data_IF_330863528497
#
_entry.id   IF_330863528497
#
_cell.length_a   1.000
_cell.length_b   1.000
_cell.length_c   1.000
_cell.angle_alpha   90.00
_cell.angle_beta   90.00
_cell.angle_gamma   90.00
#
_symmetry.space_group_name_H-M   'P 1'
#
loop_
_entity.id
_entity.type
_entity.pdbx_description
1 polymer ?
#
# COMPACT_ATOMS: atom_id res chain seq x y z
N UNK A 1 7.20 -13.65 -16.71
CA UNK A 1 6.76 -13.59 -15.40
C UNK A 1 7.72 -13.96 -14.31
N UNK A 2 7.12 -13.26 -13.35
CA UNK A 2 7.59 -13.32 -12.18
C UNK A 2 7.28 -14.63 -11.48
N UNK A 3 8.27 -15.29 -10.90
CA UNK A 3 8.35 -16.17 -9.71
C UNK A 3 7.50 -15.82 -8.45
N UNK A 4 7.01 -16.42 -7.22
CA UNK A 4 6.47 -16.35 -6.02
C UNK A 4 7.42 -15.37 -5.32
N UNK A 5 9.25 -15.76 -5.21
CA UNK A 5 9.82 -15.11 -4.80
C UNK A 5 9.97 -13.73 -4.74
N UNK A 6 10.03 -13.31 -6.49
CA UNK A 6 10.33 -12.25 -7.29
C UNK A 6 9.43 -11.49 -6.54
N UNK A 7 7.78 -11.83 -6.53
CA UNK A 7 6.87 -10.89 -6.24
C UNK A 7 6.62 -10.29 -4.77
N UNK A 8 7.36 -11.46 -4.00
CA UNK A 8 7.51 -10.95 -2.38
C UNK A 8 8.44 -9.91 -2.64
N UNK A 9 9.45 -10.18 -2.78
CA UNK A 9 10.42 -8.78 -3.41
C UNK A 9 10.03 -7.69 -3.73
N UNK A 10 9.28 -7.69 -4.61
CA UNK A 10 8.28 -6.59 -4.79
C UNK A 10 7.48 -5.78 -4.40
N UNK A 11 6.71 -6.89 -3.45
CA UNK A 11 6.07 -6.54 -2.62
C UNK A 11 6.42 -5.88 -1.51
N UNK A 12 7.83 -6.09 -0.86
CA UNK A 12 8.70 -5.73 0.34
C UNK A 12 9.02 -4.40 -0.02
N UNK A 13 9.80 -4.61 -1.47
CA UNK A 13 9.85 -2.95 -2.07
C UNK A 13 9.17 -2.04 -2.03
N UNK A 14 7.56 -1.82 -2.31
CA UNK A 14 6.18 -1.25 -2.36
C UNK A 14 6.30 -0.60 -1.04
N UNK A 15 6.30 -1.76 -0.18
CA UNK A 15 5.96 -2.07 1.37
C UNK A 15 6.74 -0.85 1.57
N UNK A 16 8.20 -0.80 1.65
CA UNK A 16 9.24 -0.10 1.97
C UNK A 16 8.86 1.42 1.89
N UNK A 17 8.68 2.10 0.16
CA UNK A 17 8.95 3.08 -0.45
C UNK A 17 7.43 3.74 0.19
N UNK A 18 6.28 2.96 0.18
CA UNK A 18 5.47 3.48 0.86
C UNK A 18 5.32 4.36 2.09
N UNK A 19 6.59 3.52 2.82
CA UNK A 19 6.70 3.46 3.97
C UNK A 19 7.72 4.87 4.23
N UNK A 20 8.36 5.03 3.60
CA UNK A 20 9.25 6.21 3.56
C UNK A 20 8.35 7.54 2.88
N UNK A 21 7.81 7.25 2.24
CA UNK A 21 6.29 8.25 1.41
C UNK A 21 5.98 8.80 2.59
N UNK A 22 5.21 7.95 3.34
CA UNK A 22 4.55 8.27 4.70
C UNK A 22 5.22 8.85 5.73
N UNK A 23 6.53 8.92 5.83
CA UNK A 23 7.42 8.82 7.10
C UNK A 23 7.85 11.23 6.66
N UNK A 24 8.10 11.15 5.02
CA UNK A 24 8.39 12.20 4.99
C UNK A 24 7.46 13.23 4.86
N UNK A 25 5.78 12.47 4.30
CA UNK A 25 4.67 13.08 4.33
C UNK A 25 4.42 13.85 6.11
N UNK A 26 4.25 12.92 6.81
CA UNK A 26 4.36 13.40 8.11
C UNK A 26 5.41 14.27 8.65
N UNK A 27 7.12 14.50 8.40
CA UNK A 27 7.79 15.21 8.48
C UNK A 27 7.49 16.79 7.89
N UNK A 28 7.01 16.45 6.93
CA UNK A 28 7.03 17.64 6.28
C UNK A 28 5.56 18.46 6.71
N UNK A 29 4.46 17.66 6.86
CA UNK A 29 3.48 18.54 7.09
C UNK A 29 3.44 18.53 8.83
N UNK A 30 3.65 18.02 9.45
CA UNK A 30 3.27 17.53 10.74
C UNK A 30 2.25 16.56 10.61
N UNK A 31 1.53 15.33 10.07
CA UNK A 31 0.89 14.72 10.30
C UNK A 31 1.03 14.25 11.05
N UNK A 32 -0.53 13.52 11.87
CA UNK A 32 -0.40 12.52 12.81
C UNK A 32 -0.20 11.31 12.03
N UNK A 33 -0.10 10.06 13.03
CA UNK A 33 -0.38 8.93 12.79
C UNK A 33 -2.10 8.70 11.92
N UNK A 34 -3.03 9.37 12.46
CA UNK A 34 -4.15 9.15 12.22
C UNK A 34 -4.42 9.73 11.04
N UNK A 35 -4.12 10.89 10.56
CA UNK A 35 -3.61 11.69 8.81
C UNK A 35 -3.41 10.26 8.45
N UNK A 36 -2.53 9.96 8.48
CA UNK A 36 -1.42 8.96 7.37
C UNK A 36 -2.69 8.04 7.24
N UNK A 37 -3.01 7.44 8.31
CA UNK A 37 -3.96 6.28 8.06
C UNK A 37 -5.32 6.62 7.07
N UNK A 38 -5.51 7.63 7.61
CA UNK A 38 -6.88 8.31 6.80
C UNK A 38 -6.51 8.27 5.29
N UNK A 39 -5.23 9.12 4.96
CA UNK A 39 -4.62 8.95 3.52
C UNK A 39 -4.31 7.48 2.71
N UNK A 40 -3.74 6.81 3.62
CA UNK A 40 -4.01 5.69 2.94
C UNK A 40 -5.16 4.51 3.00
N UNK A 41 -6.27 4.88 3.66
CA UNK A 41 -7.21 4.92 3.83
C UNK A 41 -8.18 5.47 2.07
N UNK A 42 -7.88 6.58 1.76
CA UNK A 42 -8.63 7.02 0.84
C UNK A 42 -7.46 6.54 -0.25
N UNK A 43 -6.51 6.51 -0.42
CA UNK A 43 -5.38 5.73 -1.60
C UNK A 43 -6.48 4.34 -1.84
N UNK A 44 -6.97 3.28 -0.51
CA UNK A 44 -7.12 1.80 -0.93
C UNK A 44 -8.38 2.10 -1.33
N UNK A 45 -9.01 2.96 -1.33
CA UNK A 45 -10.84 2.82 -1.85
C UNK A 45 -10.73 2.79 -3.32
N UNK A 46 -9.55 3.66 -3.75
CA UNK A 46 -9.41 3.63 -5.47
C UNK A 46 -8.89 2.30 -6.30
N UNK A 47 -8.69 1.14 -5.21
CA UNK A 47 -8.51 0.08 -5.93
C UNK A 47 -9.57 -0.57 -5.57
N UNK A 48 -10.14 -0.19 -4.24
CA UNK A 48 -11.74 -1.22 -4.03
C UNK A 48 -12.81 -0.82 -4.87
N UNK A 49 -12.92 0.21 -5.44
CA UNK A 49 -14.05 0.38 -6.49
C UNK A 49 -13.78 -0.49 -7.74
N UNK A 50 -12.55 -0.79 -8.01
CA UNK A 50 -12.52 -1.32 -9.57
C UNK A 50 -12.45 -2.98 -9.20
N UNK A 51 -12.78 -3.16 -7.87
CA UNK A 51 -12.43 -4.65 -7.33
C UNK A 51 -13.94 -5.36 -6.94
N UNK A 52 -14.16 -6.21 -7.94
CA UNK A 52 -15.51 -6.73 -7.70
C UNK A 52 -15.59 -7.65 -6.12
N UNK A 53 -16.54 -8.01 -5.16
CA UNK A 53 -16.54 -8.70 -4.36
C UNK A 53 -16.10 -9.64 -4.15
N UNK A 54 -17.05 -10.62 -5.57
CA UNK A 54 -15.75 -11.80 -5.37
C UNK A 54 -14.17 -12.26 -5.72
N UNK A 55 -13.69 -10.63 -6.10
CA UNK A 55 -12.50 -10.99 -6.53
C UNK A 55 -11.49 -11.29 -5.17
N UNK A 56 -10.71 -12.28 -5.65
CA UNK A 56 -9.85 -13.15 -4.72
C UNK A 56 -8.75 -12.46 -4.40
N UNK A 57 -7.76 -11.87 -3.96
CA UNK A 57 -6.56 -11.23 -3.62
C UNK A 57 -5.62 -12.71 -3.39
N UNK A 58 -4.75 -13.24 -4.13
CA UNK A 58 -4.13 -14.14 -4.05
C UNK A 58 -2.20 -14.07 -3.58
N UNK A 59 -2.05 -12.94 -2.37
CA UNK A 59 -0.97 -12.50 -2.16
C UNK A 59 -0.01 -13.98 -1.91
N UNK A 60 -0.05 -14.57 -1.66
CA UNK A 60 0.54 -16.08 -1.29
C UNK A 60 1.50 -16.70 -1.95
N UNK A 61 0.79 -16.47 -3.31
CA UNK A 61 0.70 -17.47 -4.44
C UNK A 61 2.91 -16.88 -4.74
#
# INVERSE_FOLDING_TARGET
>A
MANPNQKTILIEQAYDALKAICTKFQYESGATDMEVKTLLRELARVYEKDIDEDYDINWEV
#
